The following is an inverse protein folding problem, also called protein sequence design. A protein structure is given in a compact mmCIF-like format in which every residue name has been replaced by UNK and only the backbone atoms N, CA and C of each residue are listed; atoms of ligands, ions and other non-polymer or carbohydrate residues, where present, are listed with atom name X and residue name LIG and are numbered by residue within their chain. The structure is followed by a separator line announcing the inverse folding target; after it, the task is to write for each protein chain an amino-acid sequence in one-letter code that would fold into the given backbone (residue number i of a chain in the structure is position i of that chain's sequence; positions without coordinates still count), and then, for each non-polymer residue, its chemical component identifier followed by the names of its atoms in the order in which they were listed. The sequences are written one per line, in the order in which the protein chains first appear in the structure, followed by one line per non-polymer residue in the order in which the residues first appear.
data_IF_645465222255
#
_entry.id   IF_645465222255
#
_cell.length_a   1.000
_cell.length_b   1.000
_cell.length_c   1.000
_cell.angle_alpha   90.00
_cell.angle_beta   90.00
_cell.angle_gamma   90.00
#
_symmetry.space_group_name_H-M   'P 1'
#
loop_
_entity.id
_entity.type
_entity.pdbx_description
1 polymer ?
#
# COMPACT_ATOMS: atom_id res chain seq x y z
N UNK A 1 -50.95 -3.19 -2.85
CA UNK A 1 -50.01 -2.09 -3.53
C UNK A 1 -49.33 -2.55 -4.46
N UNK A 2 -49.16 -2.53 -5.87
CA UNK A 2 -47.77 -3.51 -6.24
C UNK A 2 -47.14 -2.17 -6.60
N UNK A 3 -46.16 -1.69 -6.52
CA UNK A 3 -44.61 -0.84 -7.02
C UNK A 3 -45.34 -0.01 -7.85
N UNK A 4 -45.53 0.94 -8.78
CA UNK A 4 -45.71 1.33 -9.84
C UNK A 4 -44.03 1.36 -10.48
N UNK A 5 -44.38 1.12 -11.95
CA UNK A 5 -42.89 0.86 -12.77
C UNK A 5 -41.72 2.07 -12.56
N UNK A 6 -42.15 3.32 -12.30
CA UNK A 6 -41.43 4.46 -12.08
C UNK A 6 -41.11 4.49 -11.03
N UNK A 7 -41.52 3.76 -9.72
CA UNK A 7 -40.59 3.67 -8.68
C UNK A 7 -40.09 2.65 -8.18
N UNK A 8 -39.92 1.35 -8.86
CA UNK A 8 -38.76 0.49 -8.81
C UNK A 8 -37.86 1.16 -9.78
N UNK A 9 -38.07 2.03 -11.19
CA UNK A 9 -36.60 2.58 -11.34
C UNK A 9 -35.72 3.47 -10.65
N UNK A 10 -36.81 4.12 -9.61
CA UNK A 10 -35.94 5.28 -9.26
C UNK A 10 -35.44 4.77 -8.05
N UNK A 11 -35.91 3.21 -7.18
CA UNK A 11 -35.07 2.70 -6.23
C UNK A 11 -33.83 1.68 -6.94
N UNK A 12 -33.61 1.24 -7.99
CA UNK A 12 -32.60 1.01 -9.15
C UNK A 12 -31.47 1.97 -8.78
N UNK A 13 -32.10 2.98 -9.56
CA UNK A 13 -31.14 4.21 -9.45
C UNK A 13 -30.28 4.66 -8.30
N UNK A 14 -31.22 4.70 -7.27
CA UNK A 14 -30.32 5.37 -5.73
C UNK A 14 -29.96 4.26 -5.34
N UNK A 15 -29.85 2.67 -5.73
CA UNK A 15 -29.07 1.30 -5.05
C UNK A 15 -27.76 1.58 -6.07
N UNK A 16 -27.93 1.77 -7.06
CA UNK A 16 -26.80 1.85 -8.10
C UNK A 16 -25.78 3.02 -7.52
N UNK A 17 -25.95 4.16 -7.08
CA UNK A 17 -25.52 5.38 -7.28
C UNK A 17 -25.22 4.89 -5.43
N UNK A 18 -25.66 4.43 -4.50
CA UNK A 18 -25.59 4.30 -3.15
C UNK A 18 -24.06 2.79 -3.17
N UNK A 19 -24.12 2.00 -3.98
CA UNK A 19 -22.94 1.31 -4.13
C UNK A 19 -21.86 1.90 -4.89
N UNK A 20 -22.16 2.64 -6.29
CA UNK A 20 -20.84 3.58 -6.88
C UNK A 20 -20.52 4.31 -6.01
N UNK A 21 -21.26 4.89 -5.02
CA UNK A 21 -20.33 5.90 -3.96
C UNK A 21 -19.56 5.19 -2.58
N UNK A 22 -20.07 3.45 -2.04
CA UNK A 22 -19.54 2.94 -1.47
C UNK A 22 -18.20 2.05 -1.64
N UNK A 23 -18.55 2.08 -3.37
CA UNK A 23 -17.19 1.52 -4.08
C UNK A 23 -16.32 2.36 -4.16
N UNK A 24 -16.38 3.79 -4.59
CA UNK A 24 -15.57 4.62 -4.30
C UNK A 24 -14.47 5.10 -3.61
N UNK A 25 -15.46 4.94 -2.31
CA UNK A 25 -14.78 5.38 -0.60
C UNK A 25 -14.13 4.10 -0.01
N UNK A 26 -14.16 3.08 -0.84
CA UNK A 26 -13.31 1.82 -0.50
C UNK A 26 -11.89 1.92 -1.53
N UNK A 27 -12.18 2.12 -3.02
CA UNK A 27 -11.22 2.17 -3.37
C UNK A 27 -10.27 3.39 -3.30
N UNK A 28 -10.86 4.30 -3.08
CA UNK A 28 -10.14 5.23 -2.23
C UNK A 28 -8.76 5.40 -0.99
N UNK A 29 -9.70 3.98 -0.05
CA UNK A 29 -9.41 3.94 1.40
C UNK A 29 -7.87 2.98 0.52
N UNK A 30 -8.02 2.49 -0.32
CA UNK A 30 -6.82 1.41 -0.59
C UNK A 30 -6.09 2.13 -1.95
N UNK A 31 -6.25 3.52 -2.24
CA UNK A 31 -5.32 4.11 -2.75
C UNK A 31 -4.29 4.86 -1.52
N UNK A 32 -5.20 5.30 -0.77
CA UNK A 32 -4.21 6.12 0.45
C UNK A 32 -3.30 5.25 1.04
N UNK A 33 -4.29 3.68 1.57
CA UNK A 33 -3.12 2.82 1.83
C UNK A 33 -2.14 2.15 1.32
N UNK A 34 -2.35 2.01 0.12
CA UNK A 34 -0.57 1.85 -0.62
C UNK A 34 0.05 2.59 -0.74
N UNK A 35 -0.52 3.89 -0.86
CA UNK A 35 0.24 5.71 -0.80
C UNK A 35 1.05 5.38 0.63
N UNK A 36 0.46 5.24 2.06
CA UNK A 36 1.13 5.19 3.15
C UNK A 36 2.33 3.85 2.98
N UNK A 37 1.69 2.87 2.73
CA UNK A 37 2.80 1.80 2.07
C UNK A 37 4.01 1.87 1.68
N UNK A 38 3.76 2.54 0.48
CA UNK A 38 4.84 2.97 -0.46
C UNK A 38 5.64 3.68 0.77
N UNK A 39 5.38 5.21 1.31
CA UNK A 39 6.04 5.64 1.71
C UNK A 39 6.75 5.08 3.17
N UNK A 40 6.12 4.50 4.05
CA UNK A 40 6.60 3.39 4.92
C UNK A 40 7.84 2.45 4.35
N UNK A 41 7.32 1.91 3.46
CA UNK A 41 8.78 0.86 2.70
C UNK A 41 9.91 2.12 2.32
N UNK A 42 9.49 2.81 1.67
CA UNK A 42 10.79 3.77 1.31
C UNK A 42 11.68 4.38 2.22
N UNK A 43 10.95 5.13 3.44
CA UNK A 43 11.21 5.61 4.47
C UNK A 43 12.21 4.46 5.17
N UNK A 44 11.57 3.03 5.52
CA UNK A 44 12.63 1.88 5.69
C UNK A 44 13.64 1.45 5.24
N UNK A 45 13.70 1.38 4.07
CA UNK A 45 15.27 1.71 3.20
C UNK A 45 15.80 2.42 2.85
N UNK A 46 15.68 3.97 3.02
CA UNK A 46 16.46 5.08 3.63
C UNK A 46 17.15 4.59 4.67
N UNK A 47 16.61 4.50 5.65
CA UNK A 47 17.03 3.86 7.10
C UNK A 47 18.00 2.92 7.38
N UNK A 48 17.56 2.20 6.63
CA UNK A 48 18.29 1.08 6.01
C UNK A 48 19.85 1.33 5.05
N UNK A 49 19.86 1.89 3.98
CA UNK A 49 20.79 2.30 3.33
C UNK A 49 21.74 3.02 4.05
N UNK A 50 21.19 3.98 4.90
CA UNK A 50 22.05 5.16 5.69
C UNK A 50 22.98 4.42 6.37
N UNK A 51 21.87 3.04 7.40
CA UNK A 51 22.98 2.32 8.61
C UNK A 51 23.82 1.59 7.55
N UNK A 52 23.99 1.01 6.95
CA UNK A 52 24.40 -0.04 6.02
C UNK A 52 25.60 0.75 5.07
N UNK A 53 25.63 1.84 5.11
CA UNK A 53 26.63 2.90 4.68
C UNK A 53 27.96 2.98 5.78
N UNK A 54 29.09 2.38 5.32
CA UNK A 54 30.59 2.53 6.28
C UNK A 54 30.27 1.87 7.07
N UNK A 55 29.37 0.83 7.28
CA UNK A 55 29.29 -0.12 9.33
C UNK A 55 30.22 -1.32 8.62
N UNK A 56 29.89 -1.36 9.90
CA UNK A 56 31.20 -2.95 10.03
C UNK A 56 31.40 -3.82 9.03
N UNK A 57 31.92 -4.49 8.88
CA UNK A 57 32.31 -6.23 8.19
C UNK A 57 31.19 -6.90 8.83
N UNK A 58 30.35 -6.95 7.69
CA UNK A 58 29.28 -8.18 8.79
C UNK A 58 27.83 -7.44 8.66
N UNK A 59 27.70 -6.38 8.64
CA UNK A 59 26.33 -5.60 8.96
C UNK A 59 25.14 -6.31 8.04
N UNK A 60 25.79 -6.57 6.93
CA UNK A 60 24.61 -6.67 5.87
C UNK A 60 24.26 -8.26 6.20
N UNK A 61 25.05 -8.82 6.83
CA UNK A 61 24.54 -10.27 7.13
C UNK A 61 23.32 -10.45 8.50
N UNK A 62 23.75 -9.04 9.66
CA UNK A 62 22.60 -8.83 10.59
C UNK A 62 21.52 -8.41 10.10
N UNK A 63 21.79 -7.60 8.91
CA UNK A 63 20.37 -7.08 8.71
C UNK A 63 19.27 -7.92 7.87
N UNK A 64 20.18 -9.08 6.72
CA UNK A 64 19.05 -10.16 6.87
C UNK A 64 18.72 -11.08 7.58
N UNK A 65 19.35 -11.26 8.62
CA UNK A 65 18.75 -11.81 9.95
C UNK A 65 17.42 -11.00 10.39
N UNK A 66 17.60 -9.96 10.72
CA UNK A 66 16.55 -8.54 11.07
C UNK A 66 15.46 -8.65 10.54
N UNK A 67 15.51 -8.47 9.08
CA UNK A 67 14.65 -8.17 8.00
C UNK A 67 13.94 -9.22 7.13
N UNK A 68 14.31 -10.39 7.28
CA UNK A 68 13.87 -11.64 6.88
C UNK A 68 14.67 -12.01 5.28
N UNK A 69 14.48 -10.84 4.91
CA UNK A 69 14.91 -10.95 3.29
C UNK A 69 16.34 -11.03 3.05
N UNK A 70 16.61 -11.30 1.49
CA UNK A 70 18.33 -11.63 1.05
C UNK A 70 18.89 -10.24 1.13
N UNK A 71 20.73 -10.40 1.34
CA UNK A 71 21.16 -9.16 0.52
C UNK A 71 20.72 -8.70 -0.36
N UNK A 72 20.73 -9.37 -1.67
CA UNK A 72 20.75 -8.73 -3.30
C UNK A 72 19.36 -7.84 -3.03
N UNK A 73 18.11 -8.16 -1.92
CA UNK A 73 17.22 -7.75 -2.13
C UNK A 73 17.29 -6.56 -1.59
N UNK A 74 18.17 -6.47 -0.53
CA UNK A 74 18.67 -5.40 0.74
C UNK A 74 19.46 -4.26 -0.49
N UNK A 75 20.23 -4.84 -1.15
CA UNK A 75 21.47 -3.79 -1.90
C UNK A 75 20.16 -3.31 -2.43
N UNK A 76 19.33 -3.95 -3.25
CA UNK A 76 18.12 -3.84 -4.41
C UNK A 76 17.55 -2.19 -4.06
N UNK A 77 16.51 -2.64 -2.94
CA UNK A 77 15.85 -1.53 -2.41
C UNK A 77 16.54 -0.35 -1.94
N UNK A 78 17.58 -0.60 -1.06
CA UNK A 78 18.31 0.71 -0.54
C UNK A 78 18.70 1.52 -1.97
N UNK A 79 19.44 0.91 -3.29
CA UNK A 79 19.39 1.45 -4.34
C UNK A 79 18.71 2.01 -4.59
N UNK A 80 17.38 1.52 -4.88
CA UNK A 80 15.71 1.88 -5.25
C UNK A 80 16.04 3.49 -4.86
N UNK A 81 15.67 3.68 -3.20
CA UNK A 81 15.68 4.69 -2.36
C UNK A 81 16.70 5.54 -2.24
N UNK A 82 18.24 5.01 -2.10
CA UNK A 82 18.74 5.90 -1.52
C UNK A 82 18.85 7.50 -3.02
#
# INVERSE_FOLDING_TARGET
MTPRSGDIAKAREDLKNTLAAAKAKRDKVFEDTEKLREAADAELWKTVGAQLDGAYHGARTDAVEVLGVTRDYILKQTKKYS
#
